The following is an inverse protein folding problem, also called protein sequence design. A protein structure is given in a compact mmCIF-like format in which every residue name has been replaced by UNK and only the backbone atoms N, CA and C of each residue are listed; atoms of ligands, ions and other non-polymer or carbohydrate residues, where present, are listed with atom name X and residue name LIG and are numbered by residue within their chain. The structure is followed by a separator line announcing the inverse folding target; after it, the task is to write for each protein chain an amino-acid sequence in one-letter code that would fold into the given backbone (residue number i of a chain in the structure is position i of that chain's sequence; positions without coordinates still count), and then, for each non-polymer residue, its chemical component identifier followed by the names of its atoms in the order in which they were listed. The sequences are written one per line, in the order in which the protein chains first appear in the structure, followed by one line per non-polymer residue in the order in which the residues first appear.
data_IF_728724203272
#
_entry.id   IF_728724203272
#
_cell.length_a   1.000
_cell.length_b   1.000
_cell.length_c   1.000
_cell.angle_alpha   90.00
_cell.angle_beta   90.00
_cell.angle_gamma   90.00
#
_symmetry.space_group_name_H-M   'P 1'
#
loop_
_entity.id
_entity.type
_entity.pdbx_description
1 polymer ?
#
# COMPACT_ATOMS: atom_id res chain seq x y z
N UNK A 1 7.80 -1.26 8.40
CA UNK A 1 7.97 0.16 7.75
C UNK A 1 6.96 1.13 9.13
N UNK A 2 8.09 2.43 8.67
CA UNK A 2 7.47 3.55 9.57
C UNK A 2 7.15 4.42 7.89
N UNK A 3 5.40 4.63 7.49
CA UNK A 3 5.19 4.95 6.63
C UNK A 3 5.15 6.74 7.01
N UNK A 4 5.44 7.21 6.78
CA UNK A 4 5.47 9.02 6.89
C UNK A 4 4.08 9.56 6.47
N UNK A 5 3.16 9.52 7.59
CA UNK A 5 1.77 9.83 7.27
C UNK A 5 1.89 11.54 7.44
N UNK A 6 1.41 12.11 6.51
CA UNK A 6 1.61 13.60 7.10
C UNK A 6 0.32 14.04 7.27
N UNK A 7 0.15 13.85 8.86
CA UNK A 7 -1.06 14.60 9.72
C UNK A 7 -0.72 16.21 9.82
N UNK A 8 -2.03 16.75 9.16
CA UNK A 8 -1.61 18.12 9.21
C UNK A 8 -1.77 18.87 10.65
N UNK A 9 -0.98 19.85 10.67
CA UNK A 9 -0.60 19.98 12.28
C UNK A 9 -1.47 20.82 12.67
N UNK A 10 -2.81 21.23 11.87
CA UNK A 10 -4.02 21.69 12.55
C UNK A 10 -5.22 20.96 12.75
N UNK A 11 -4.61 19.11 12.37
CA UNK A 11 -5.65 18.11 13.10
C UNK A 11 -4.84 17.57 14.59
N UNK A 12 -3.41 17.85 14.52
CA UNK A 12 -2.94 17.69 15.85
C UNK A 12 -3.49 18.65 16.77
N UNK A 13 -3.60 20.17 16.03
CA UNK A 13 -3.77 20.98 17.45
C UNK A 13 -5.19 21.28 18.19
N UNK A 14 -6.34 21.03 17.41
CA UNK A 14 -7.52 21.22 17.18
C UNK A 14 -8.39 19.59 17.70
N UNK A 15 -7.99 18.31 17.52
CA UNK A 15 -8.73 17.35 18.01
C UNK A 15 -7.47 16.99 19.49
N UNK A 16 -6.23 17.22 19.85
CA UNK A 16 -5.46 16.35 20.84
C UNK A 16 -5.20 17.56 21.49
N UNK A 17 -5.30 18.58 21.36
CA UNK A 17 -4.91 20.15 22.09
C UNK A 17 -6.03 20.55 22.54
N UNK A 18 -6.32 20.95 23.75
CA UNK A 18 -7.47 22.17 24.51
C UNK A 18 -6.73 22.75 25.62
N UNK A 19 -7.06 24.41 25.77
CA UNK A 19 -6.94 25.19 26.24
C UNK A 19 -7.86 24.46 28.21
N UNK A 20 -7.03 24.20 29.36
CA UNK A 20 -7.45 24.39 30.15
C UNK A 20 -7.84 25.20 30.79
N UNK A 21 -8.96 26.22 31.24
CA UNK A 21 -9.03 27.38 32.24
C UNK A 21 -8.87 27.25 34.03
N UNK A 22 -8.93 26.19 34.14
CA UNK A 22 -8.68 25.57 35.81
C UNK A 22 -7.32 25.74 36.24
N UNK A 23 -6.30 24.49 34.95
CA UNK A 23 -4.82 25.13 35.29
C UNK A 23 -3.94 26.32 34.56
N UNK A 24 -4.76 26.69 34.09
CA UNK A 24 -4.41 27.80 32.40
C UNK A 24 -3.23 27.47 32.50
N UNK A 25 -3.87 25.86 31.69
CA UNK A 25 -2.38 25.24 30.38
C UNK A 25 -3.21 24.86 29.21
N UNK A 26 -1.99 24.15 28.26
CA UNK A 26 -2.80 23.87 27.33
C UNK A 26 -2.74 22.07 27.16
N UNK A 27 -3.25 21.51 27.45
CA UNK A 27 -3.27 19.77 27.85
C UNK A 27 -3.33 19.13 26.23
N UNK A 28 -2.42 18.53 25.54
CA UNK A 28 -2.38 17.36 24.71
C UNK A 28 -3.16 16.27 25.07
N UNK A 29 -3.48 15.57 24.40
CA UNK A 29 -3.83 14.18 24.49
C UNK A 29 -2.31 13.01 23.87
N UNK A 30 -2.41 12.11 24.64
CA UNK A 30 -0.41 11.42 24.56
C UNK A 30 -0.21 10.89 22.92
N UNK A 31 0.43 12.23 22.24
CA UNK A 31 1.57 11.42 21.50
C UNK A 31 1.97 10.23 21.06
N UNK A 32 1.54 8.95 21.80
CA UNK A 32 2.15 8.13 21.55
C UNK A 32 0.19 7.32 21.07
N UNK A 33 -0.74 7.69 21.45
CA UNK A 33 -1.90 6.85 21.04
C UNK A 33 -1.59 6.42 19.52
N UNK A 34 -2.89 5.23 19.52
CA UNK A 34 -2.53 4.47 18.30
C UNK A 34 -3.91 5.37 18.06
N UNK A 35 -3.84 5.76 16.74
CA UNK A 35 -4.33 6.36 15.19
C UNK A 35 -4.79 5.33 13.90
N UNK A 36 -6.30 5.29 14.39
CA UNK A 36 -6.88 4.63 13.19
C UNK A 36 -6.79 5.04 11.86
N UNK A 37 -6.41 4.92 10.97
CA UNK A 37 -6.37 5.64 9.21
C UNK A 37 -6.81 4.68 8.45
N UNK A 38 -8.07 5.19 7.98
CA UNK A 38 -8.57 4.55 6.81
C UNK A 38 -7.24 4.70 6.07
N UNK A 39 -7.90 3.56 4.68
CA UNK A 39 -6.92 3.68 3.46
C UNK A 39 -7.72 4.76 2.59
N UNK A 40 -8.82 5.47 2.64
CA UNK A 40 -8.84 6.37 1.95
C UNK A 40 -8.69 7.94 2.34
N UNK A 41 -7.91 7.91 3.83
CA UNK A 41 -7.54 9.23 4.13
C UNK A 41 -5.72 9.09 4.06
N UNK A 42 -5.19 7.92 3.58
CA UNK A 42 -3.71 7.78 3.39
C UNK A 42 -3.45 8.54 1.93
N UNK A 43 -2.28 9.35 1.47
CA UNK A 43 -2.21 9.66 0.31
C UNK A 43 -0.51 8.97 0.14
N UNK A 44 -0.03 8.40 -0.38
CA UNK A 44 1.03 7.40 -1.00
C UNK A 44 2.06 7.85 -2.09
N UNK A 45 3.07 8.32 -2.34
CA UNK A 45 3.71 8.75 -3.37
C UNK A 45 4.11 7.79 -3.82
N UNK A 46 4.54 7.95 -5.22
CA UNK A 46 4.84 6.57 -6.12
C UNK A 46 6.07 6.05 -5.46
N UNK A 47 7.20 6.58 -4.59
CA UNK A 47 8.28 5.61 -3.67
C UNK A 47 8.16 5.03 -2.65
N UNK A 48 6.78 5.95 -2.22
CA UNK A 48 6.55 4.54 -0.98
C UNK A 48 5.44 3.55 -1.54
N UNK A 49 4.72 3.93 -2.66
CA UNK A 49 4.18 2.23 -3.38
C UNK A 49 5.44 1.71 -3.78
N UNK A 50 6.65 1.77 -4.47
CA UNK A 50 7.90 0.85 -4.95
C UNK A 50 8.22 0.03 -3.93
N UNK A 51 8.61 0.74 -2.87
CA UNK A 51 8.79 0.41 -1.32
C UNK A 51 7.72 -0.73 -0.96
N UNK A 52 6.20 -0.69 -0.78
CA UNK A 52 4.90 -1.42 -0.48
C UNK A 52 5.38 -2.47 -0.99
N UNK A 53 5.78 -2.44 -2.68
CA UNK A 53 5.41 -3.23 -4.03
C UNK A 53 6.86 -4.28 -3.34
N UNK A 54 7.79 -4.08 -3.05
CA UNK A 54 9.28 -4.38 -2.98
C UNK A 54 8.93 -5.38 -1.52
N UNK A 55 8.62 -4.86 -0.83
CA UNK A 55 8.78 -5.77 0.80
C UNK A 55 7.38 -6.34 0.78
N UNK A 56 6.26 -6.54 -0.05
CA UNK A 56 4.92 -7.28 0.23
C UNK A 56 5.13 -8.15 -1.94
N UNK A 57 6.11 -7.97 -2.41
CA UNK A 57 5.88 -8.35 -3.73
C UNK A 57 4.80 -9.47 -3.66
N UNK A 58 4.98 -10.92 -3.23
CA UNK A 58 5.07 -12.13 -2.91
C UNK A 58 3.58 -12.66 -2.67
N UNK A 59 3.60 -11.29 -1.60
CA UNK A 59 1.86 -11.40 -0.99
C UNK A 59 0.50 -10.26 -2.08
N UNK A 60 1.33 -9.43 -2.41
CA UNK A 60 0.83 -8.88 -3.62
C UNK A 60 0.72 -9.60 -4.75
N UNK A 61 1.05 -10.63 -5.27
CA UNK A 61 1.30 -11.58 -6.38
C UNK A 61 0.28 -12.61 -6.24
N UNK A 62 0.07 -13.19 -4.59
CA UNK A 62 -0.44 -14.26 -4.47
C UNK A 62 -2.05 -13.66 -4.17
N UNK A 63 -2.43 -12.56 -3.41
CA UNK A 63 -3.09 -11.54 -3.50
C UNK A 63 -3.90 -11.68 -5.03
N UNK A 64 -3.33 -10.85 -5.96
CA UNK A 64 -3.52 -10.81 -7.19
C UNK A 64 -3.85 -12.17 -8.17
N UNK A 65 -3.12 -13.68 -7.60
CA UNK A 65 -3.32 -14.35 -8.48
C UNK A 65 -4.88 -15.07 -7.77
N UNK A 66 -4.86 -15.47 -6.35
CA UNK A 66 -6.29 -16.05 -5.63
C UNK A 66 -7.49 -15.35 -5.85
N UNK A 67 -7.49 -13.71 -6.52
CA UNK A 67 -8.44 -13.13 -6.69
C UNK A 67 -8.80 -12.82 -8.30
N UNK A 68 -9.90 -13.49 -8.55
CA UNK A 68 -10.57 -13.32 -9.67
C UNK A 68 -10.43 -11.84 -10.98
N UNK A 69 -11.04 -11.02 -9.62
CA UNK A 69 -11.11 -9.59 -10.00
C UNK A 69 -10.39 -8.80 -10.27
N UNK A 70 -8.99 -9.08 -9.54
CA UNK A 70 -7.62 -8.78 -9.65
C UNK A 70 -6.94 -9.31 -11.06
N UNK A 71 -6.68 -10.39 -11.26
CA UNK A 71 -6.17 -11.18 -12.25
C UNK A 71 -6.81 -10.28 -13.53
N UNK A 72 -8.51 -10.33 -13.82
CA UNK A 72 -9.00 -9.68 -14.64
C UNK A 72 -8.54 -8.16 -14.96
N UNK A 73 -8.33 -7.55 -13.95
CA UNK A 73 -7.72 -6.21 -13.75
C UNK A 73 -6.63 -6.06 -14.73
N UNK A 74 -5.71 -7.35 -14.31
CA UNK A 74 -4.22 -6.86 -14.40
C UNK A 74 -3.89 -7.60 -15.96
N UNK A 75 -4.48 -8.47 -16.17
CA UNK A 75 -4.47 -9.14 -17.87
C UNK A 75 -5.77 -7.68 -18.67
N UNK A 76 -6.78 -7.03 -18.06
CA UNK A 76 -6.52 -5.59 -19.25
C UNK A 76 -5.63 -4.88 -19.20
N UNK A 77 -4.81 -4.08 -18.40
CA UNK A 77 -3.69 -3.73 -17.79
C UNK A 77 -2.62 -4.18 -18.90
N UNK A 78 -2.17 -5.08 -19.26
CA UNK A 78 -1.40 -6.06 -19.63
C UNK A 78 -1.36 -5.73 -21.03
N UNK A 79 -3.06 -5.89 -22.00
CA UNK A 79 -3.59 -5.64 -23.44
C UNK A 79 -3.42 -4.30 -23.41
N UNK A 80 -3.73 -3.76 -22.49
CA UNK A 80 -3.61 -2.61 -23.12
C UNK A 80 -1.97 -1.37 -23.42
N UNK A 81 -1.37 -2.03 -22.67
CA UNK A 81 0.22 -1.71 -22.64
C UNK A 81 1.02 -2.40 -23.85
N UNK A 82 0.11 -3.63 -24.52
CA UNK A 82 0.84 -4.57 -25.93
C UNK A 82 1.77 -5.66 -25.28
N UNK A 83 1.61 -5.74 -23.58
CA UNK A 83 2.77 -7.06 -23.35
C UNK A 83 1.77 -8.63 -23.83
N UNK A 84 2.86 -9.25 -24.25
CA UNK A 84 2.29 -10.41 -24.73
C UNK A 84 3.00 -11.12 -23.75
N UNK A 85 1.84 -11.99 -22.55
CA UNK A 85 2.32 -12.47 -21.57
C UNK A 85 2.05 -14.03 -22.41
N UNK A 86 1.64 -14.64 -23.25
CA UNK A 86 1.94 -15.46 -24.09
C UNK A 86 3.24 -16.38 -24.28
N UNK A 87 4.46 -15.51 -24.29
CA UNK A 87 6.13 -15.84 -24.62
C UNK A 87 6.70 -16.61 -22.89
N UNK A 88 5.54 -16.11 -22.04
CA UNK A 88 6.55 -16.81 -20.59
C UNK A 88 6.62 -18.42 -20.05
N UNK A 89 5.64 -19.14 -21.60
CA UNK A 89 5.56 -20.82 -21.15
C UNK A 89 6.59 -21.63 -21.64
N UNK A 90 6.99 -21.00 -22.95
CA UNK A 90 7.76 -22.12 -23.65
C UNK A 90 9.16 -22.24 -23.11
N UNK A 91 9.72 -21.93 -21.81
CA UNK A 91 11.39 -22.63 -21.64
C UNK A 91 11.26 -23.40 -20.61
N UNK A 92 9.75 -23.78 -19.97
CA UNK A 92 9.81 -25.43 -19.39
C UNK A 92 9.83 -27.08 -19.92
N UNK A 93 9.64 -26.60 -21.28
CA UNK A 93 9.53 -28.45 -21.93
C UNK A 93 10.05 -29.04 -22.93
N UNK A 94 11.36 -28.41 -23.18
CA UNK A 94 12.45 -28.96 -23.95
C UNK A 94 13.25 -29.72 -23.00
N UNK A 95 13.72 -30.02 -22.09
CA UNK A 95 14.64 -30.95 -21.95
C UNK A 95 14.61 -32.26 -21.33
N UNK A 96 13.48 -32.66 -21.59
CA UNK A 96 13.43 -34.03 -20.61
C UNK A 96 12.64 -35.01 -22.28
N UNK A 97 13.50 -34.62 -23.41
CA UNK A 97 12.57 -35.89 -24.51
C UNK A 97 13.92 -35.52 -25.64
N UNK A 98 15.05 -36.51 -25.10
CA UNK A 98 16.14 -37.16 -25.87
C UNK A 98 16.88 -38.21 -25.44
N UNK A 99 16.43 -38.99 -25.53
CA UNK A 99 16.64 -40.32 -25.34
C UNK A 99 17.98 -40.45 -26.09
#
# INVERSE_FOLDING_TARGET
MIVPIHVHHRDLEEELCYYDEWEKAVLCDDYYAEHEYSVDDVEFEYADLEDIVEEYFNDIIDIILNDRRYRDALFKKLRSRKIDVSTINSENGEKNAKR
#
